data_IF_768215385584
#
_entry.id   IF_768215385584
#
_cell.length_a   1.000
_cell.length_b   1.000
_cell.length_c   1.000
_cell.angle_alpha   90.00
_cell.angle_beta   90.00
_cell.angle_gamma   90.00
#
_symmetry.space_group_name_H-M   'P 1'
#
loop_
_entity.id
_entity.type
_entity.pdbx_description
1 polymer ?
#
# COMPACT_ATOMS: atom_id res chain seq x y z
N UNK A 1 49.47 42.50 31.52
CA UNK A 1 47.57 42.78 31.30
C UNK A 1 47.55 41.97 30.09
N UNK A 2 47.51 40.24 29.96
CA UNK A 2 47.26 39.65 28.61
C UNK A 2 46.02 39.68 28.65
N UNK A 3 45.11 39.69 27.55
CA UNK A 3 43.86 39.76 27.59
C UNK A 3 43.72 38.68 26.00
N UNK A 4 43.48 37.24 26.41
CA UNK A 4 43.25 36.66 25.67
C UNK A 4 41.51 36.20 25.34
N UNK A 5 41.51 36.68 24.07
CA UNK A 5 39.92 36.67 23.24
C UNK A 5 40.05 35.28 22.73
N UNK A 6 39.32 34.84 23.51
CA UNK A 6 38.92 33.36 22.79
C UNK A 6 38.11 33.13 21.46
N UNK A 7 38.92 32.59 20.61
CA UNK A 7 38.47 32.72 19.42
C UNK A 7 37.38 31.65 19.12
N UNK A 8 36.23 32.07 18.26
CA UNK A 8 34.58 31.56 18.18
C UNK A 8 35.63 30.28 17.27
N UNK A 9 35.18 28.99 18.14
CA UNK A 9 35.18 27.80 17.77
C UNK A 9 34.03 27.58 16.18
N UNK A 10 35.03 27.06 15.36
CA UNK A 10 34.27 26.91 13.87
C UNK A 10 32.78 26.16 14.06
N UNK A 11 32.06 26.91 13.30
CA UNK A 11 30.70 26.18 13.71
C UNK A 11 30.74 25.28 12.81
N UNK A 12 30.28 24.45 13.62
CA UNK A 12 30.15 22.65 13.52
C UNK A 12 29.44 22.60 12.08
N UNK A 13 29.50 22.57 10.81
CA UNK A 13 29.04 22.73 9.52
C UNK A 13 28.00 21.70 10.20
N UNK A 14 26.49 23.02 9.68
CA UNK A 14 25.08 21.98 9.95
C UNK A 14 25.30 21.54 8.22
N UNK A 15 25.42 20.56 7.76
CA UNK A 15 25.67 19.72 6.83
C UNK A 15 23.97 19.65 6.41
N UNK A 16 23.54 20.49 5.16
CA UNK A 16 21.79 21.01 4.88
C UNK A 16 21.80 19.55 4.29
N UNK A 17 21.16 18.90 4.84
CA UNK A 17 20.23 17.66 3.97
C UNK A 17 19.81 18.24 3.18
N UNK A 18 20.34 18.05 1.88
CA UNK A 18 19.09 18.60 0.65
C UNK A 18 18.18 17.84 0.58
N UNK A 19 16.36 17.95 0.40
CA UNK A 19 15.58 17.58 0.47
C UNK A 19 15.28 17.05 -1.03
N UNK A 20 15.08 16.01 -1.75
CA UNK A 20 14.80 15.51 -2.66
C UNK A 20 13.37 16.50 -3.26
N UNK A 21 13.18 17.22 -3.50
CA UNK A 21 12.01 18.12 -4.16
C UNK A 21 11.17 17.45 -5.22
N UNK A 22 12.31 16.88 -5.98
CA UNK A 22 11.38 15.91 -7.47
C UNK A 22 10.86 14.84 -6.58
N UNK A 23 11.47 13.80 -5.51
CA UNK A 23 11.00 12.88 -5.08
C UNK A 23 9.48 13.38 -4.51
N UNK A 24 9.42 14.53 -3.50
CA UNK A 24 7.98 14.32 -3.06
C UNK A 24 7.41 14.92 -4.19
N UNK A 25 7.32 15.85 -5.07
CA UNK A 25 6.16 16.21 -6.50
C UNK A 25 6.33 15.57 -6.91
N UNK A 26 6.77 14.19 -7.58
CA UNK A 26 7.04 12.94 -8.06
C UNK A 26 5.29 11.79 -7.22
N UNK A 27 5.68 12.15 -5.95
CA UNK A 27 4.79 11.73 -4.84
C UNK A 27 3.62 12.38 -4.79
N UNK A 28 3.63 13.98 -4.44
CA UNK A 28 2.01 14.01 -4.99
C UNK A 28 1.62 14.02 -6.56
N UNK A 29 1.67 13.58 -7.52
CA UNK A 29 1.62 13.50 -8.79
C UNK A 29 1.05 12.42 -9.19
N UNK A 30 1.19 11.41 -7.97
CA UNK A 30 1.30 10.10 -7.90
C UNK A 30 -0.23 9.89 -7.60
N UNK A 31 -0.27 10.15 -6.20
CA UNK A 31 -1.20 10.67 -5.56
C UNK A 31 -2.38 11.14 -6.19
N UNK A 32 -2.42 11.99 -6.80
CA UNK A 32 -3.23 12.68 -7.75
C UNK A 32 -3.94 12.12 -8.51
N UNK A 33 -3.23 11.46 -9.46
CA UNK A 33 -3.11 10.44 -10.76
C UNK A 33 -4.37 9.41 -10.44
N UNK A 34 -3.94 8.51 -8.79
CA UNK A 34 -4.01 7.59 -8.76
C UNK A 34 -6.11 7.95 -7.77
N UNK A 35 -5.82 9.09 -7.54
CA UNK A 35 -7.06 9.76 -6.51
C UNK A 35 -8.24 9.88 -8.07
N UNK A 36 -7.90 10.36 -9.00
CA UNK A 36 -8.58 10.58 -10.39
C UNK A 36 -8.85 9.51 -10.94
N UNK A 37 -8.35 8.26 -10.97
CA UNK A 37 -8.12 6.89 -11.85
C UNK A 37 -8.80 6.13 -10.59
N UNK A 38 -8.62 6.35 -10.02
CA UNK A 38 -9.96 5.36 -8.95
C UNK A 38 -11.22 6.04 -9.04
N UNK A 39 -11.17 7.54 -9.16
CA UNK A 39 -12.90 8.24 -9.04
C UNK A 39 -13.08 8.76 -7.84
N UNK A 40 -11.82 9.25 -6.72
CA UNK A 40 -12.12 9.37 -5.19
C UNK A 40 -11.48 10.27 -5.56
N UNK A 41 -11.29 11.20 -4.17
CA UNK A 41 -10.59 13.00 -3.34
C UNK A 41 -9.55 12.09 -3.08
N UNK A 42 -8.17 12.86 -2.94
CA UNK A 42 -7.25 12.46 -2.10
C UNK A 42 -7.63 12.40 -1.13
N UNK A 43 -7.41 11.79 -0.03
CA UNK A 43 -7.81 11.83 1.04
C UNK A 43 -7.19 12.39 2.33
N UNK A 44 -5.71 12.14 2.06
CA UNK A 44 -5.13 12.71 3.30
C UNK A 44 -3.81 12.38 2.41
N UNK A 45 -2.86 13.91 2.49
CA UNK A 45 -0.83 13.37 1.84
C UNK A 45 -0.29 13.99 3.40
N UNK A 46 0.66 13.54 4.09
CA UNK A 46 1.34 13.73 4.57
C UNK A 46 2.72 13.31 4.42
N UNK A 47 3.59 14.42 4.73
CA UNK A 47 4.57 14.27 4.86
C UNK A 47 5.15 14.70 6.71
N UNK A 48 5.97 13.52 6.89
CA UNK A 48 6.70 13.49 8.07
C UNK A 48 7.85 13.97 8.27
N UNK A 49 8.23 15.21 9.06
CA UNK A 49 8.88 15.35 9.15
C UNK A 49 9.70 15.38 10.55
N UNK A 50 10.82 14.76 11.09
CA UNK A 50 10.88 14.77 11.99
C UNK A 50 11.22 15.46 13.20
N UNK A 51 10.98 16.47 14.31
CA UNK A 51 11.07 17.53 14.70
C UNK A 51 12.67 17.65 15.41
N UNK A 52 13.04 18.21 14.21
CA UNK A 52 14.99 18.11 14.27
C UNK A 52 14.91 18.43 12.75
N UNK A 53 16.38 19.25 12.58
CA UNK A 53 17.00 19.81 11.47
C UNK A 53 17.08 18.38 10.38
N UNK A 54 16.60 17.69 10.29
CA UNK A 54 16.56 16.72 9.13
C UNK A 54 15.30 15.95 8.22
N UNK A 55 15.72 15.55 7.33
CA UNK A 55 15.27 15.60 5.88
C UNK A 55 13.50 15.04 6.10
N UNK A 56 12.69 14.99 4.71
CA UNK A 56 11.81 14.40 4.88
C UNK A 56 11.94 12.94 4.18
N UNK A 57 11.55 11.84 5.98
CA UNK A 57 11.59 10.92 5.65
C UNK A 57 10.54 9.67 5.70
N UNK A 58 9.83 10.07 5.07
CA UNK A 58 8.52 9.17 4.47
C UNK A 58 6.98 10.49 4.23
N UNK A 59 6.92 10.10 2.47
CA UNK A 59 6.12 10.50 2.22
C UNK A 59 4.35 9.23 2.52
N UNK A 60 3.34 9.90 3.00
CA UNK A 60 1.97 9.23 3.32
C UNK A 60 0.94 9.37 2.11
N UNK A 61 0.37 8.73 1.54
CA UNK A 61 -0.59 9.38 1.04
C UNK A 61 -2.19 7.99 0.76
N UNK A 62 -2.93 8.89 1.28
CA UNK A 62 -4.49 8.10 1.55
C UNK A 62 -5.29 8.01 1.05
N UNK A 63 -6.29 7.15 0.63
CA UNK A 63 -7.20 7.35 -0.61
C UNK A 63 -8.39 6.06 0.33
N UNK A 64 -9.84 6.73 0.68
CA UNK A 64 -11.00 6.02 1.41
C UNK A 64 -11.81 5.78 -0.08
N UNK A 65 -12.29 4.62 -0.27
CA UNK A 65 -12.93 3.94 -1.45
C UNK A 65 -13.79 3.17 -1.00
N UNK A 66 -15.11 3.90 -0.76
CA UNK A 66 -16.00 2.99 0.13
C UNK A 66 -16.74 2.74 -0.92
N UNK A 67 -17.23 1.32 -1.63
CA UNK A 67 -17.46 0.89 -2.42
C UNK A 67 -18.61 -0.29 -1.95
N UNK A 68 -20.06 -0.46 -2.65
CA UNK A 68 -20.84 -1.45 -2.70
C UNK A 68 -21.15 -2.04 -0.85
N UNK A 69 -20.61 -1.75 0.28
CA UNK A 69 -20.82 -1.89 1.90
C UNK A 69 -19.53 -2.32 2.16
N UNK A 70 -18.34 -2.16 1.11
CA UNK A 70 -17.22 -2.35 2.08
C UNK A 70 -16.28 -0.94 2.16
N UNK A 71 -15.41 -0.65 3.28
CA UNK A 71 -14.74 0.46 3.48
C UNK A 71 -13.26 -0.26 2.99
N UNK A 72 -12.91 0.40 1.98
CA UNK A 72 -11.27 -0.11 1.64
C UNK A 72 -10.57 1.18 1.87
N UNK A 73 -9.46 0.87 2.26
CA UNK A 73 -8.45 1.75 2.18
C UNK A 73 -7.08 1.82 1.87
N UNK A 74 -6.73 2.72 0.96
CA UNK A 74 -5.37 2.61 0.41
C UNK A 74 -4.47 3.34 0.83
N UNK A 75 -3.05 2.99 1.20
CA UNK A 75 -2.14 3.95 2.13
C UNK A 75 -1.10 3.59 1.16
N UNK A 76 -0.37 4.89 0.68
CA UNK A 76 1.14 4.78 0.15
C UNK A 76 2.06 5.13 0.62
N UNK A 77 2.86 4.15 1.15
CA UNK A 77 3.90 4.94 1.56
C UNK A 77 5.32 5.03 0.81
N UNK A 78 6.02 6.04 0.73
CA UNK A 78 7.58 5.97 -0.03
C UNK A 78 8.46 6.88 0.69
N UNK A 79 9.64 6.95 0.57
CA UNK A 79 10.96 7.78 1.13
C UNK A 79 11.31 8.29 -0.70
N UNK A 80 11.52 9.77 -0.36
CA UNK A 80 11.81 10.73 -1.82
C UNK A 80 13.42 9.26 -2.55
N UNK A 81 12.66 9.33 -4.10
CA UNK A 81 13.66 8.05 -4.27
C UNK A 81 14.07 6.89 -3.75
N UNK A 82 12.94 6.23 -3.33
CA UNK A 82 12.92 5.18 -2.71
C UNK A 82 12.01 4.20 -3.28
N UNK A 83 11.88 2.68 -3.31
CA UNK A 83 10.82 1.99 -3.37
C UNK A 83 9.24 2.28 -2.84
N UNK A 84 8.41 1.98 -3.37
CA UNK A 84 7.05 2.56 -2.21
C UNK A 84 6.48 1.28 -1.96
N UNK A 85 5.56 1.19 -0.73
CA UNK A 85 4.67 0.45 -0.27
C UNK A 85 3.35 0.92 -0.05
N UNK A 86 2.67 -0.02 -0.50
CA UNK A 86 0.78 0.34 -1.24
C UNK A 86 0.35 -1.13 0.12
N UNK A 87 0.01 -0.50 1.08
CA UNK A 87 -0.98 -0.94 1.68
C UNK A 87 -2.46 -0.93 1.54
N UNK A 88 -3.28 -2.26 1.28
CA UNK A 88 -4.57 -2.12 1.12
C UNK A 88 -5.52 -2.83 2.37
N UNK A 89 -6.63 -2.37 2.68
CA UNK A 89 -7.49 -2.46 3.67
C UNK A 89 -8.36 -2.47 3.06
N UNK A 90 -9.34 -3.55 3.22
CA UNK A 90 -10.64 -4.41 2.98
C UNK A 90 -11.52 -4.52 4.25
N UNK A 91 -12.88 -3.90 4.77
CA UNK A 91 -13.71 -4.36 5.89
C UNK A 91 -15.45 -4.12 4.97
N UNK A 92 -16.04 -4.80 5.45
CA UNK A 92 -17.22 -5.21 5.46
C UNK A 92 -18.36 -4.58 6.83
N UNK A 93 -18.93 -3.45 6.42
CA UNK A 93 -19.87 -3.13 7.82
C UNK A 93 -21.23 -3.59 7.53
N UNK A 94 -21.51 -4.27 8.43
CA UNK A 94 -22.79 -4.68 8.04
C UNK A 94 -23.53 -3.89 9.00
N UNK A 95 -24.36 -3.09 8.51
CA UNK A 95 -25.90 -2.31 8.97
C UNK A 95 -26.97 -3.09 10.13
N UNK A 96 -26.61 -3.30 11.38
CA UNK A 96 -27.97 -3.47 12.25
C UNK A 96 -28.42 -4.46 12.08
N UNK A 97 -28.18 -5.78 13.16
CA UNK A 97 -29.03 -6.43 13.67
C UNK A 97 -27.96 -7.29 14.85
N UNK A 98 -26.69 -7.76 14.20
CA UNK A 98 -26.12 -9.12 15.28
C UNK A 98 -25.25 -8.32 16.32
N UNK A 99 -25.73 -8.15 17.44
CA UNK A 99 -25.08 -7.28 18.53
C UNK A 99 -23.58 -8.48 18.75
N UNK A 100 -22.30 -8.09 18.46
CA UNK A 100 -21.04 -9.47 18.90
C UNK A 100 -20.37 -9.52 17.68
N UNK A 101 -21.12 -9.18 16.34
CA UNK A 101 -19.51 -9.56 15.09
C UNK A 101 -18.58 -8.85 15.17
N UNK A 102 -17.22 -9.12 15.29
CA UNK A 102 -16.23 -7.95 15.02
C UNK A 102 -16.33 -7.71 13.58
N UNK A 103 -16.29 -6.55 13.12
CA UNK A 103 -16.19 -6.08 11.80
C UNK A 103 -14.89 -6.88 11.39
N UNK A 104 -15.12 -7.99 10.05
CA UNK A 104 -13.71 -8.91 9.37
C UNK A 104 -13.45 -7.84 8.92
N UNK A 105 -12.00 -7.82 8.81
CA UNK A 105 -10.95 -6.94 8.03
C UNK A 105 -9.62 -7.57 8.08
N UNK A 106 -9.60 -6.94 6.61
CA UNK A 106 -8.09 -7.78 5.72
C UNK A 106 -7.27 -6.79 5.39
N UNK A 107 -6.14 -6.62 6.03
CA UNK A 107 -4.99 -5.71 5.24
C UNK A 107 -3.72 -6.39 4.68
N UNK A 108 -3.52 -5.92 3.43
CA UNK A 108 -2.30 -6.28 2.41
C UNK A 108 -0.90 -5.10 2.33
N UNK A 109 -0.31 -5.82 2.34
CA UNK A 109 1.09 -5.05 2.24
C UNK A 109 1.59 -5.41 0.65
N UNK A 110 1.81 -4.61 -0.40
CA UNK A 110 1.90 -5.16 -1.71
C UNK A 110 3.85 -4.03 -1.79
N UNK A 111 5.09 -4.64 -1.79
CA UNK A 111 6.12 -3.60 -2.14
C UNK A 111 6.37 -3.27 -3.85
N UNK A 112 6.61 -2.60 -4.27
CA UNK A 112 6.84 -1.94 -5.91
C UNK A 112 8.23 -1.58 -5.78
N UNK A 113 9.24 -2.47 -6.61
CA UNK A 113 10.65 -2.22 -6.25
C UNK A 113 11.08 -1.30 -7.35
N UNK A 114 10.09 -0.40 -7.38
CA UNK A 114 10.62 1.34 -8.24
C UNK A 114 10.74 2.20 -7.25
N UNK A 115 11.38 3.09 -7.82
CA UNK A 115 10.96 4.64 -7.22
C UNK A 115 10.09 5.54 -7.84
N UNK A 116 9.29 6.08 -7.01
CA UNK A 116 7.89 7.08 -7.30
C UNK A 116 7.75 7.23 -8.86
N UNK A 117 9.06 7.89 -9.25
CA UNK A 117 9.09 8.91 -10.65
C UNK A 117 9.31 7.95 -11.62
N UNK A 118 9.53 6.58 -11.65
CA UNK A 118 9.14 5.21 -12.71
C UNK A 118 7.98 4.84 -12.70
N UNK A 119 7.12 4.88 -11.45
CA UNK A 119 5.85 4.49 -11.05
C UNK A 119 5.03 5.70 -12.02
N UNK A 120 5.02 6.91 -11.82
CA UNK A 120 4.52 7.65 -11.90
C UNK A 120 3.43 7.55 -13.86
N UNK A 121 4.67 7.63 -14.34
CA UNK A 121 3.96 7.07 -15.90
C UNK A 121 3.53 6.05 -16.21
N UNK A 122 3.04 5.10 -15.34
CA UNK A 122 2.35 3.85 -15.08
C UNK A 122 0.69 3.66 -14.42
N UNK A 123 1.03 5.07 -13.99
CA UNK A 123 -0.45 5.25 -12.66
C UNK A 123 -1.72 4.71 -12.89
N UNK A 124 -2.11 4.95 -14.11
CA UNK A 124 -3.57 4.11 -14.36
C UNK A 124 -3.00 2.93 -14.77
N UNK A 125 -2.48 2.39 -15.27
CA UNK A 125 -2.41 0.54 -14.73
C UNK A 125 -1.83 -0.18 -13.27
N UNK A 126 -1.48 0.77 -12.37
CA UNK A 126 -1.20 0.67 -11.12
C UNK A 126 -2.75 1.25 -10.65
N UNK A 127 -3.36 2.06 -10.89
CA UNK A 127 -5.25 2.10 -10.31
C UNK A 127 -5.75 0.82 -10.27
N UNK A 128 -5.84 0.35 -12.14
CA UNK A 128 -6.51 -0.80 -12.13
C UNK A 128 -5.74 -1.96 -11.54
N UNK A 129 -4.26 -2.30 -11.06
CA UNK A 129 -3.87 -3.25 -9.96
C UNK A 129 -4.52 -3.13 -8.57
N UNK A 130 -4.76 -1.70 -8.78
CA UNK A 130 -5.16 -1.64 -7.11
C UNK A 130 -7.03 -2.03 -6.87
N UNK A 131 -7.44 -1.96 -7.82
CA UNK A 131 -9.15 -2.43 -7.67
C UNK A 131 -8.75 -3.31 -8.00
N UNK A 132 -7.92 -4.87 -8.49
CA UNK A 132 -8.34 -5.90 -8.68
C UNK A 132 -7.60 -6.37 -7.57
N UNK A 133 -6.67 -6.02 -6.74
CA UNK A 133 -6.54 -6.12 -5.38
C UNK A 133 -7.82 -6.17 -4.49
N UNK A 134 -8.23 -5.05 -4.21
CA UNK A 134 -9.74 -4.41 -3.76
C UNK A 134 -10.50 -5.52 -4.07
N UNK A 135 -10.90 -5.99 -5.10
CA UNK A 135 -11.81 -7.26 -5.77
C UNK A 135 -11.60 -8.22 -4.85
N UNK A 136 -10.29 -8.78 -4.86
CA UNK A 136 -9.46 -9.86 -4.26
C UNK A 136 -10.16 -9.99 -2.49
N UNK A 137 -9.41 -8.62 -2.31
CA UNK A 137 -9.68 -7.95 -0.70
C UNK A 137 -11.31 -8.75 -0.01
N UNK A 138 -11.85 -7.71 -0.93
CA UNK A 138 -13.72 -7.62 -0.61
C UNK A 138 -14.29 -9.37 -0.61
N UNK A 139 -13.88 -9.96 -1.83
CA UNK A 139 -14.28 -10.99 -1.87
C UNK A 139 -13.15 -12.28 -0.30
N UNK A 140 -12.15 -12.04 0.01
CA UNK A 140 -11.68 -12.25 0.97
C UNK A 140 -12.48 -12.10 2.50
N UNK A 141 -12.85 -10.82 2.56
CA UNK A 141 -13.83 -10.24 3.96
C UNK A 141 -15.73 -11.16 3.79
N UNK A 142 -16.19 -10.99 2.50
CA UNK A 142 -17.32 -12.00 1.83
C UNK A 142 -16.94 -13.13 2.52
N UNK A 143 -16.22 -14.24 2.11
CA UNK A 143 -15.46 -15.48 2.62
C UNK A 143 -15.99 -15.64 4.09
N UNK A 144 -15.17 -14.78 4.62
CA UNK A 144 -15.08 -15.10 6.22
C UNK A 144 -16.02 -14.22 6.83
N UNK A 145 -17.26 -13.41 6.24
CA UNK A 145 -18.65 -13.28 6.60
C UNK A 145 -19.57 -14.73 6.39
N UNK A 146 -19.60 -15.26 5.55
CA UNK A 146 -20.21 -16.59 4.89
C UNK A 146 -20.53 -17.02 5.89
N UNK A 147 -21.28 -17.49 6.86
CA UNK A 147 -22.18 -18.29 8.11
C UNK A 147 -21.87 -19.83 7.17
N UNK A 148 -22.28 -19.72 5.98
CA UNK A 148 -21.84 -21.25 5.36
C UNK A 148 -20.32 -21.75 5.34
N UNK A 149 -19.17 -20.87 5.58
CA UNK A 149 -18.35 -21.92 5.54
C UNK A 149 -17.79 -22.01 7.39
N UNK A 150 -18.65 -21.47 7.98
CA UNK A 150 -18.35 -21.66 9.42
C UNK A 150 -19.30 -23.28 9.94
N UNK A 151 -19.85 -23.80 8.40
CA UNK A 151 -20.08 -25.38 9.22
C UNK A 151 -19.43 -26.16 8.18
N UNK A 152 -18.38 -25.54 7.21
CA UNK A 152 -17.76 -26.48 6.20
C UNK A 152 -16.81 -27.14 7.23
N UNK A 153 -16.77 -28.46 7.26
CA UNK A 153 -15.74 -29.47 7.81
C UNK A 153 -15.24 -29.50 6.37
N UNK A 154 -14.00 -28.96 5.85
CA UNK A 154 -13.13 -29.22 4.76
C UNK A 154 -12.63 -30.57 4.92
N UNK A 155 -12.56 -31.87 4.39
CA UNK A 155 -11.88 -32.87 5.51
C UNK A 155 -10.43 -32.79 4.43
N UNK A 156 -9.70 -32.85 5.60
CA UNK A 156 -7.52 -32.79 4.99
C UNK A 156 -7.49 -33.52 3.37
N UNK A 157 -8.43 -34.40 3.34
CA UNK A 157 -8.31 -35.68 2.31
C UNK A 157 -9.31 -34.68 0.82
N UNK A 158 -10.17 -33.96 1.26
CA UNK A 158 -10.03 -32.98 0.00
C UNK A 158 -9.54 -31.75 0.01
N UNK A 159 -8.80 -31.52 0.73
CA UNK A 159 -7.61 -30.10 0.45
C UNK A 159 -6.34 -30.59 -0.65
N UNK A 160 -6.05 -32.22 0.40
CA UNK A 160 -5.16 -32.31 -0.53
C UNK A 160 -5.21 -33.37 -2.15
N UNK A 161 -6.51 -33.42 -2.29
CA UNK A 161 -7.16 -33.88 -3.99
C UNK A 161 -7.51 -32.57 -4.69
N UNK A 162 -7.79 -31.13 -4.08
CA UNK A 162 -7.95 -30.04 -4.94
C UNK A 162 -5.99 -29.98 -4.91
N UNK A 163 -5.01 -29.63 -4.15
CA UNK A 163 -3.77 -29.57 -4.41
C UNK A 163 -2.83 -30.55 -4.96
N UNK A 164 -3.54 -31.69 -5.35
CA UNK A 164 -2.69 -32.73 -6.16
C UNK A 164 -3.20 -31.92 -7.77
N UNK A 165 -4.77 -31.79 -7.93
CA UNK A 165 -5.22 -31.26 -8.90
C UNK A 165 -4.72 -30.12 -9.65
N UNK A 166 -4.28 -29.48 -9.09
CA UNK A 166 -3.79 -27.87 -9.42
C UNK A 166 -2.41 -28.38 -9.71
N UNK A 167 -1.49 -29.11 -8.68
CA UNK A 167 -0.24 -29.08 -9.16
C UNK A 167 0.62 -29.60 -10.63
N UNK A 168 -0.84 -30.27 -11.21
CA UNK A 168 -0.36 -30.89 -12.34
C UNK A 168 -0.64 -29.92 -13.81
N UNK A 169 -1.03 -28.83 -13.49
CA UNK A 169 -1.05 -27.72 -14.65
C UNK A 169 -0.34 -26.35 -14.56
N UNK A 170 0.19 -26.72 -13.26
CA UNK A 170 1.21 -25.46 -13.23
C UNK A 170 2.61 -25.79 -14.34
N UNK A 171 3.02 -26.79 -14.61
CA UNK A 171 4.20 -27.20 -15.23
C UNK A 171 4.26 -27.74 -17.05
N UNK A 172 2.97 -27.57 -17.54
CA UNK A 172 2.57 -27.56 -18.88
C UNK A 172 2.50 -26.55 -19.67
N UNK A 173 2.72 -25.19 -18.94
CA UNK A 173 2.19 -24.29 -19.99
C UNK A 173 3.92 -23.38 -20.46
N UNK A 174 4.78 -23.99 -20.22
CA UNK A 174 6.46 -22.94 -19.94
C UNK A 174 7.34 -23.59 -20.93
N UNK A 175 6.67 -24.92 -21.98
CA UNK A 175 7.37 -25.60 -23.22
C UNK A 175 6.91 -25.64 -24.37
N UNK A 176 6.03 -24.92 -24.37
CA UNK A 176 5.67 -25.07 -26.34
C UNK A 176 5.66 -23.78 -27.05
N UNK A 177 6.72 -22.93 -27.29
CA UNK A 177 6.32 -22.16 -28.38
C UNK A 177 7.64 -21.69 -28.79
N UNK A 178 8.51 -22.80 -29.25
CA UNK A 178 9.01 -22.47 -30.63
C UNK A 178 9.29 -22.92 -31.61
N UNK A 179 8.67 -23.54 -32.93
CA UNK A 179 8.98 -23.82 -33.91
C UNK A 179 7.78 -23.08 -35.24
#
# INVERSE_FOLDING_TARGET
>A
MSSDVPTPAPAKNAQGTTIDLQGVAAFARLVELLAQELGTNPGKMQGNLPTGPAAFNQLIGEFELNNSGFNRKLTILSQPGSPLTLRFQSSHSEVRGEKGSTPLQIVSDFYIAAAVEDVVPQGRALARYCEDIFTILDRMVTLGHSSKLQGMNVSAAEIEAFEYGEGGNLVRQSTRASL
#
